data_IF_318497422129
#
_entry.id   IF_318497422129
#
_cell.length_a   1.000
_cell.length_b   1.000
_cell.length_c   1.000
_cell.angle_alpha   90.00
_cell.angle_beta   90.00
_cell.angle_gamma   90.00
#
_symmetry.space_group_name_H-M   'P 1'
#
loop_
_entity.id
_entity.type
_entity.pdbx_description
1 polymer ?
#
# COMPACT_ATOMS: atom_id res chain seq x y z
N UNK A 1 -17.09 -4.67 -18.63
CA UNK A 1 -16.78 -3.86 -17.49
C UNK A 1 -17.77 -2.43 -16.94
N UNK A 2 -18.15 -1.85 -17.80
CA UNK A 2 -18.97 -0.48 -17.38
C UNK A 2 -20.48 -0.98 -16.95
N UNK A 3 -20.69 -2.11 -16.42
CA UNK A 3 -21.90 -2.18 -15.62
C UNK A 3 -22.05 -1.68 -13.91
N UNK A 4 -23.06 -0.84 -14.12
CA UNK A 4 -23.01 0.07 -13.08
C UNK A 4 -23.47 -0.58 -11.54
N UNK A 5 -24.07 -1.76 -11.97
CA UNK A 5 -24.58 -2.87 -10.40
C UNK A 5 -23.10 -3.63 -10.41
N UNK A 6 -22.48 -3.62 -9.10
CA UNK A 6 -21.30 -4.19 -8.45
C UNK A 6 -21.54 -5.76 -8.32
N UNK A 7 -22.63 -6.13 -8.42
CA UNK A 7 -22.77 -6.71 -8.14
C UNK A 7 -23.09 -7.99 -9.81
N UNK A 8 -23.67 -7.36 -10.42
CA UNK A 8 -23.58 -8.13 -11.76
C UNK A 8 -21.99 -7.81 -12.49
N UNK A 9 -21.19 -7.08 -12.52
CA UNK A 9 -19.97 -6.44 -13.09
C UNK A 9 -18.95 -7.80 -13.10
N UNK A 10 -18.82 -7.84 -14.54
CA UNK A 10 -17.86 -8.83 -14.44
C UNK A 10 -16.36 -8.93 -14.09
N UNK A 11 -16.44 -9.82 -13.32
CA UNK A 11 -15.22 -10.28 -12.43
C UNK A 11 -15.49 -10.03 -10.56
N UNK A 12 -16.64 -9.78 -10.35
CA UNK A 12 -17.09 -10.02 -8.57
C UNK A 12 -17.04 -11.25 -8.03
N UNK A 13 -17.67 -12.32 -9.25
CA UNK A 13 -17.02 -13.82 -8.85
C UNK A 13 -15.59 -13.89 -8.94
N UNK A 14 -14.84 -12.86 -9.66
CA UNK A 14 -13.06 -13.42 -9.26
C UNK A 14 -12.53 -13.27 -10.95
N UNK A 15 -11.32 -13.61 -10.88
CA UNK A 15 -10.56 -13.18 -11.97
C UNK A 15 -10.69 -14.43 -12.72
N UNK A 16 -11.07 -15.37 -12.73
CA UNK A 16 -11.19 -16.56 -13.70
C UNK A 16 -12.15 -15.99 -14.85
N UNK A 17 -13.43 -15.65 -14.32
CA UNK A 17 -14.29 -15.05 -15.26
C UNK A 17 -14.04 -13.63 -16.13
N UNK A 18 -13.08 -13.29 -16.02
CA UNK A 18 -13.02 -12.65 -16.76
C UNK A 18 -11.45 -13.28 -17.74
N UNK A 19 -10.61 -13.96 -17.38
CA UNK A 19 -10.00 -15.21 -18.01
C UNK A 19 -10.24 -15.97 -19.03
N UNK A 20 -11.57 -15.88 -18.88
CA UNK A 20 -12.84 -16.97 -20.24
C UNK A 20 -13.24 -16.08 -20.67
N UNK A 21 -13.53 -15.01 -20.57
CA UNK A 21 -14.46 -14.05 -21.22
C UNK A 21 -14.06 -13.90 -22.77
N UNK A 22 -14.45 -14.32 -23.65
CA UNK A 22 -14.32 -14.64 -25.26
C UNK A 22 -12.79 -13.54 -25.74
N UNK A 23 -13.48 -11.98 -25.39
CA UNK A 23 -12.64 -11.42 -25.71
C UNK A 23 -11.06 -11.54 -25.65
N UNK A 24 -10.34 -12.41 -24.38
CA UNK A 24 -9.17 -12.70 -24.24
C UNK A 24 -9.18 -14.24 -24.40
N UNK A 25 -10.02 -14.93 -25.67
CA UNK A 25 -10.42 -16.34 -25.90
C UNK A 25 -8.31 -16.68 -26.52
N UNK A 26 -7.43 -15.72 -27.15
CA UNK A 26 -6.59 -15.59 -27.86
C UNK A 26 -5.25 -15.86 -26.91
N UNK A 27 -5.72 -15.20 -25.40
CA UNK A 27 -4.91 -15.08 -23.92
C UNK A 27 -4.35 -16.39 -23.64
N UNK A 28 -2.99 -16.70 -23.83
CA UNK A 28 -2.47 -18.04 -22.89
C UNK A 28 -1.55 -17.37 -21.70
N UNK A 29 -2.99 -17.20 -20.68
CA UNK A 29 -2.24 -16.33 -18.82
C UNK A 29 -0.85 -16.66 -18.87
N UNK A 30 -0.52 -18.09 -18.77
CA UNK A 30 0.71 -18.39 -18.26
C UNK A 30 2.01 -17.76 -19.08
N UNK A 31 1.80 -17.89 -20.47
CA UNK A 31 2.84 -17.22 -20.90
C UNK A 31 2.93 -15.90 -20.75
N UNK A 32 1.46 -15.11 -20.64
CA UNK A 32 1.53 -13.47 -20.28
C UNK A 32 2.22 -13.25 -18.83
N UNK A 33 1.72 -13.98 -18.05
CA UNK A 33 2.93 -13.63 -16.78
C UNK A 33 3.93 -14.02 -16.65
N UNK A 34 4.69 -14.64 -17.38
CA UNK A 34 5.84 -15.32 -18.09
C UNK A 34 6.67 -14.35 -18.75
N UNK A 35 5.88 -12.80 -19.02
CA UNK A 35 6.43 -12.10 -20.31
C UNK A 35 7.49 -12.72 -21.42
N UNK A 36 6.33 -13.49 -21.94
CA UNK A 36 6.56 -14.25 -23.14
C UNK A 36 5.86 -13.87 -24.70
N UNK A 37 4.41 -12.40 -23.96
CA UNK A 37 3.78 -11.91 -25.38
C UNK A 37 5.32 -10.87 -25.63
N UNK A 38 5.56 -10.66 -26.86
CA UNK A 38 5.90 -9.33 -27.49
C UNK A 38 5.10 -8.73 -27.66
N UNK A 39 5.40 -6.99 -26.91
CA UNK A 39 4.11 -6.28 -26.31
C UNK A 39 3.78 -5.65 -28.10
N UNK A 40 2.40 -5.32 -28.41
CA UNK A 40 2.64 -4.79 -29.75
C UNK A 40 3.25 -3.16 -29.72
N UNK A 41 3.29 -2.44 -28.83
CA UNK A 41 4.08 -1.18 -28.92
C UNK A 41 5.23 -1.43 -27.75
N UNK A 42 6.15 -0.80 -28.01
CA UNK A 42 7.83 -0.87 -27.45
C UNK A 42 8.03 0.91 -27.62
N UNK A 43 8.27 1.53 -26.30
CA UNK A 43 8.32 2.61 -26.45
C UNK A 43 9.98 2.67 -26.81
N UNK A 44 10.12 4.08 -27.21
CA UNK A 44 11.56 4.46 -27.53
C UNK A 44 12.44 4.75 -26.26
N UNK A 45 13.08 4.27 -25.89
CA UNK A 45 14.17 4.30 -25.11
C UNK A 45 15.43 4.43 -25.29
N UNK A 46 16.32 5.91 -25.19
CA UNK A 46 17.80 5.87 -25.67
C UNK A 46 18.86 5.33 -24.69
N UNK A 47 18.82 5.27 -23.53
CA UNK A 47 19.35 4.87 -22.86
C UNK A 47 19.13 4.85 -21.20
N UNK A 48 19.47 4.57 -20.03
CA UNK A 48 19.21 3.85 -18.53
C UNK A 48 18.86 5.29 -18.58
N UNK A 49 18.77 6.42 -18.67
CA UNK A 49 18.54 7.89 -17.87
C UNK A 49 17.34 8.99 -18.76
N UNK A 50 17.05 7.84 -19.92
CA UNK A 50 16.22 8.94 -20.66
C UNK A 50 14.74 8.96 -20.35
N UNK A 51 14.38 9.97 -20.24
CA UNK A 51 13.21 10.48 -19.50
C UNK A 51 12.29 10.92 -20.73
N UNK A 52 12.33 10.73 -21.85
CA UNK A 52 11.29 11.18 -23.08
C UNK A 52 10.24 10.66 -22.99
N UNK A 53 9.84 9.49 -22.12
CA UNK A 53 8.31 9.40 -21.78
C UNK A 53 7.79 9.59 -20.57
N UNK A 54 8.35 10.84 -19.75
CA UNK A 54 7.88 11.65 -18.92
C UNK A 54 7.47 12.85 -19.09
N UNK A 55 6.22 13.61 -18.75
CA UNK A 55 6.43 15.31 -19.27
C UNK A 55 7.47 16.12 -18.71
N UNK A 56 7.51 17.11 -19.79
CA UNK A 56 8.68 17.96 -19.60
C UNK A 56 8.51 19.21 -18.28
N UNK A 57 7.00 18.75 -18.09
CA UNK A 57 7.13 19.69 -16.79
C UNK A 57 7.79 19.44 -15.59
N UNK A 58 7.78 18.15 -15.32
CA UNK A 58 8.52 17.68 -14.11
C UNK A 58 10.25 17.26 -14.32
N UNK A 59 10.76 17.38 -15.81
CA UNK A 59 12.22 16.48 -15.84
C UNK A 59 12.34 17.69 -16.04
N UNK A 60 11.97 19.04 -16.09
CA UNK A 60 12.85 20.16 -16.58
C UNK A 60 12.80 20.74 -15.37
N UNK A 61 12.00 20.33 -13.78
CA UNK A 61 12.27 20.89 -12.74
C UNK A 61 13.65 20.61 -12.30
N UNK A 62 14.49 21.44 -11.47
CA UNK A 62 15.61 20.79 -10.59
C UNK A 62 14.97 19.62 -9.68
N UNK A 63 15.52 18.62 -9.49
CA UNK A 63 15.40 17.33 -8.24
C UNK A 63 15.59 18.24 -7.16
N UNK A 64 15.25 18.76 -6.33
CA UNK A 64 15.55 19.40 -4.94
C UNK A 64 14.53 19.01 -4.31
N UNK A 65 14.52 18.73 -3.00
CA UNK A 65 13.60 18.51 -1.79
C UNK A 65 12.78 19.64 -1.24
N UNK A 66 11.32 19.93 -1.16
CA UNK A 66 10.81 21.17 -0.55
C UNK A 66 12.16 21.69 0.84
N UNK A 67 11.62 22.65 1.11
CA UNK A 67 12.03 23.22 2.31
C UNK A 67 11.01 23.13 3.29
N UNK A 68 11.30 22.37 4.71
CA UNK A 68 10.18 21.87 5.93
C UNK A 68 10.76 23.00 6.80
N UNK A 69 9.89 23.75 7.12
CA UNK A 69 10.07 24.43 8.47
C UNK A 69 10.40 23.89 9.48
N UNK A 70 11.09 23.56 10.84
CA UNK A 70 11.37 23.15 11.81
C UNK A 70 10.71 22.73 12.95
N UNK A 71 9.18 24.16 12.85
CA UNK A 71 7.87 24.04 13.54
C UNK A 71 7.45 23.07 13.17
N UNK A 72 7.26 22.24 12.08
CA UNK A 72 6.12 21.53 11.21
C UNK A 72 6.94 20.54 11.81
N UNK A 73 7.64 20.17 12.56
CA UNK A 73 8.39 18.53 12.70
C UNK A 73 7.46 18.54 13.96
N UNK A 74 6.10 17.27 13.82
CA UNK A 74 5.15 16.93 14.64
C UNK A 74 5.61 15.61 15.09
N UNK A 75 7.05 15.70 16.61
CA UNK A 75 7.67 15.21 17.36
C UNK A 75 6.63 14.01 18.10
N UNK A 76 5.12 13.82 17.89
CA UNK A 76 4.23 13.29 18.08
C UNK A 76 3.69 12.16 17.58
N UNK A 77 4.15 12.74 16.08
CA UNK A 77 3.44 11.48 15.28
C UNK A 77 4.74 10.12 14.52
N UNK A 78 6.00 10.91 15.41
CA UNK A 78 6.87 9.64 15.42
C UNK A 78 6.72 7.78 15.21
N UNK A 79 5.73 7.43 15.98
CA UNK A 79 5.44 6.22 16.30
C UNK A 79 4.77 5.77 15.12
N UNK A 80 3.81 7.11 14.37
CA UNK A 80 2.93 6.76 12.90
C UNK A 80 3.51 6.02 12.02
N UNK A 81 4.43 6.21 11.63
CA UNK A 81 5.43 5.64 10.90
C UNK A 81 6.51 4.31 11.63
N UNK A 82 5.79 4.00 12.21
CA UNK A 82 6.72 2.49 12.78
C UNK A 82 6.15 1.18 11.79
N UNK A 83 7.07 0.80 11.32
CA UNK A 83 7.12 -0.18 10.29
C UNK A 83 7.12 0.36 8.78
N UNK A 84 7.85 1.47 8.77
CA UNK A 84 7.62 2.03 7.50
C UNK A 84 8.80 1.39 6.78
N UNK A 85 10.00 1.11 7.13
CA UNK A 85 11.36 0.81 6.65
C UNK A 85 11.32 -0.84 5.99
N UNK A 86 11.28 -0.79 4.80
CA UNK A 86 10.73 -1.84 4.16
C UNK A 86 12.19 -2.20 2.88
N UNK A 87 13.04 -3.53 3.71
CA UNK A 87 13.98 -3.91 2.90
C UNK A 87 13.37 -5.53 1.92
N UNK A 88 13.76 -5.22 1.01
CA UNK A 88 13.30 -5.98 -0.23
C UNK A 88 13.85 -7.27 -0.34
N UNK A 89 13.91 -8.22 0.28
CA UNK A 89 15.06 -9.73 -0.22
C UNK A 89 14.86 -9.68 -1.66
N UNK A 90 16.84 -9.61 -2.34
CA UNK A 90 16.65 -9.65 -3.74
C UNK A 90 16.47 -11.35 -4.11
N UNK A 91 15.29 -12.72 -3.13
CA UNK A 91 15.44 -13.54 -3.80
C UNK A 91 13.63 -13.59 -3.34
N UNK A 92 12.79 -12.47 -3.30
CA UNK A 92 11.58 -12.78 -2.88
C UNK A 92 10.70 -13.59 -2.01
N UNK A 93 11.93 -14.33 -1.04
CA UNK A 93 11.17 -15.04 0.14
C UNK A 93 10.79 -14.11 0.94
N UNK A 94 9.08 -13.83 1.00
CA UNK A 94 9.26 -12.67 2.05
C UNK A 94 8.92 -14.41 3.64
N UNK A 95 9.81 -14.32 4.30
CA UNK A 95 10.18 -15.09 5.64
C UNK A 95 9.13 -14.15 6.26
N UNK A 96 7.89 -14.91 6.45
CA UNK A 96 6.38 -14.66 7.41
C UNK A 96 7.22 -15.08 8.47
N UNK A 97 7.60 -14.26 9.76
CA UNK A 97 8.38 -15.30 10.52
C UNK A 97 9.30 -14.23 11.27
N UNK A 98 9.56 -13.30 11.43
CA UNK A 98 10.77 -12.14 11.84
C UNK A 98 10.20 -10.79 11.88
N UNK A 99 9.01 -10.62 13.05
CA UNK A 99 8.66 -9.54 13.95
C UNK A 99 9.17 -9.96 15.23
N UNK A 100 9.82 -10.83 15.79
CA UNK A 100 10.10 -11.14 16.92
C UNK A 100 11.62 -10.74 17.21
N UNK A 101 12.28 -10.16 17.55
CA UNK A 101 13.48 -9.41 17.97
C UNK A 101 14.21 -9.24 16.71
N UNK A 102 14.71 -7.60 17.74
CA UNK A 102 15.98 -7.01 18.02
C UNK A 102 15.74 -5.70 18.45
N UNK A 103 15.84 -5.69 20.32
CA UNK A 103 16.13 -4.98 21.19
C UNK A 103 17.66 -5.49 21.24
N UNK A 104 18.63 -4.56 20.80
CA UNK A 104 19.68 -5.16 21.34
C UNK A 104 20.60 -3.53 20.77
N UNK A 105 21.59 -3.04 22.06
CA UNK A 105 21.72 -2.64 23.28
C UNK A 105 22.23 -1.70 23.80
N UNK A 106 21.73 -0.79 24.15
CA UNK A 106 22.66 0.15 25.43
C UNK A 106 21.80 0.44 26.71
N UNK A 107 22.54 0.03 27.52
CA UNK A 107 22.31 -0.81 29.21
C UNK A 107 21.55 0.53 29.93
N UNK A 108 20.72 0.11 30.89
CA UNK A 108 19.99 1.08 31.86
C UNK A 108 18.86 -0.19 32.65
N UNK A 109 19.31 -0.49 33.31
CA UNK A 109 18.80 -1.15 34.49
C UNK A 109 17.44 -0.97 34.97
N UNK A 110 16.38 -2.35 35.21
CA UNK A 110 15.46 -1.88 36.63
C UNK A 110 13.82 -1.45 35.91
N UNK A 111 12.82 -2.49 36.11
CA UNK A 111 11.59 -2.43 36.48
C UNK A 111 11.05 -3.22 35.58
N UNK A 112 10.41 -4.35 36.67
CA UNK A 112 9.33 -5.42 36.72
C UNK A 112 7.98 -4.58 36.87
N UNK A 113 7.25 -4.17 35.44
CA UNK A 113 6.02 -4.14 35.58
C UNK A 113 5.00 -5.24 35.56
N UNK A 114 3.97 -5.19 37.05
CA UNK A 114 3.29 -6.09 37.16
C UNK A 114 1.80 -5.71 36.18
N UNK A 115 1.27 -6.52 35.66
CA UNK A 115 -0.26 -7.19 35.00
C UNK A 115 -1.30 -6.31 35.26
N UNK A 116 -1.81 -5.47 34.91
CA UNK A 116 -3.43 -5.10 35.14
C UNK A 116 -4.69 -6.10 35.04
N UNK A 117 -5.10 -6.42 36.24
CA UNK A 117 -5.90 -7.52 35.98
C UNK A 117 -7.64 -7.15 35.18
N UNK A 118 -7.95 -8.07 34.58
CA UNK A 118 -9.21 -7.77 34.10
C UNK A 118 -10.35 -7.13 34.81
N UNK A 119 -11.03 -6.39 35.00
CA UNK A 119 -11.94 -6.05 35.93
C UNK A 119 -13.32 -6.03 34.74
N UNK A 120 -14.15 -7.08 35.18
CA UNK A 120 -15.28 -7.04 34.81
C UNK A 120 -16.81 -5.94 35.30
N UNK A 121 -17.06 -5.19 35.01
CA UNK A 121 -18.64 -4.27 35.46
C UNK A 121 -19.23 -3.86 34.48
N UNK A 122 -20.80 -4.65 34.60
CA UNK A 122 -21.86 -4.00 33.41
C UNK A 122 -22.21 -2.99 33.55
N UNK A 123 -23.00 -2.28 32.88
CA UNK A 123 -23.90 -1.08 33.48
C UNK A 123 -24.19 -0.11 31.80
N UNK A 124 -24.99 -0.52 31.50
CA UNK A 124 -25.72 0.12 30.21
C UNK A 124 -25.92 1.53 29.96
N UNK A 125 -25.89 2.58 29.33
CA UNK A 125 -26.68 3.52 28.28
C UNK A 125 -26.47 3.64 27.14
N UNK A 126 -27.31 3.70 26.42
CA UNK A 126 -27.58 3.67 25.15
C UNK A 126 -27.11 4.99 24.73
N UNK A 127 -26.15 5.25 23.31
CA UNK A 127 -25.42 6.20 23.01
C UNK A 127 -26.48 6.09 21.05
N UNK A 128 -27.00 7.07 21.21
CA UNK A 128 -27.71 7.19 19.77
C UNK A 128 -26.31 7.62 18.74
N UNK A 129 -27.05 7.27 17.41
CA UNK A 129 -26.25 7.74 16.52
C UNK A 129 -26.65 8.90 15.44
N UNK A 130 -25.84 10.16 15.78
CA UNK A 130 -25.47 11.17 14.76
C UNK A 130 -24.44 11.46 14.44
N UNK A 131 -24.70 10.99 13.19
CA UNK A 131 -23.45 12.12 12.24
C UNK A 131 -24.35 12.17 10.66
N UNK A 132 -25.13 13.13 10.45
CA UNK A 132 -25.80 14.01 9.55
C UNK A 132 -24.68 14.52 8.50
N UNK A 133 -24.16 13.89 7.18
CA UNK A 133 -23.70 14.65 6.14
C UNK A 133 -24.44 15.32 5.68
N UNK A 134 -24.30 17.10 5.60
CA UNK A 134 -24.79 17.86 4.93
C UNK A 134 -24.25 17.56 3.60
N UNK A 135 -24.86 17.51 2.80
CA UNK A 135 -24.42 18.08 1.29
C UNK A 135 -24.64 19.26 1.64
N UNK A 136 -23.48 20.06 0.72
CA UNK A 136 -23.91 21.75 0.18
C UNK A 136 -23.65 21.25 -1.25
N UNK A 137 -24.82 21.66 -2.15
CA UNK A 137 -24.80 21.94 -3.35
C UNK A 137 -24.80 23.79 -3.28
#
# INVERSE_FOLDING_TARGET
>A
MLDRDPATRLGTNGAQEIKQHDFFADINWQKLNARKYKPAFRPQVANSQDTSNFDEEFTSEKPQDSFVDDSSHLTCLDNQFEGFSYRGDPMGSIQVGSLMNRVTASGGEFGVASLPKFGTNGGGSSLRPTRRWDNHE
#
